data_IF_318156317281
#
_entry.id   IF_318156317281
#
_cell.length_a   1.000
_cell.length_b   1.000
_cell.length_c   1.000
_cell.angle_alpha   90.00
_cell.angle_beta   90.00
_cell.angle_gamma   90.00
#
_symmetry.space_group_name_H-M   'P 1'
#
loop_
_entity.id
_entity.type
_entity.pdbx_description
1 polymer ?
#
# COMPACT_ATOMS: atom_id res chain seq x y z
N UNK A 1 -13.50 -14.40 4.98
CA UNK A 1 -13.03 -15.04 3.88
C UNK A 1 -11.61 -15.57 3.22
N UNK A 2 -11.50 -16.24 2.73
CA UNK A 2 -10.42 -17.18 2.32
C UNK A 2 -9.66 -16.13 1.26
N UNK A 3 -8.36 -16.06 1.74
CA UNK A 3 -6.82 -15.46 0.86
C UNK A 3 -6.00 -16.21 0.30
N UNK A 4 -5.69 -16.70 -0.50
CA UNK A 4 -4.48 -17.78 -1.41
C UNK A 4 -3.68 -16.67 -1.51
N UNK A 5 -2.43 -17.26 -0.46
CA UNK A 5 -0.75 -16.58 -1.27
C UNK A 5 -0.14 -16.95 -2.22
N UNK A 6 0.85 -16.22 -2.91
CA UNK A 6 1.93 -17.10 -4.01
C UNK A 6 2.93 -18.06 -2.61
N UNK A 7 3.43 -19.34 -2.84
CA UNK A 7 3.82 -20.00 -1.85
C UNK A 7 4.94 -19.07 -1.27
N UNK A 8 5.98 -17.94 -1.78
CA UNK A 8 7.02 -17.37 -1.47
C UNK A 8 6.43 -16.45 -0.48
N UNK A 9 5.41 -15.99 -0.95
CA UNK A 9 4.71 -14.55 -0.04
C UNK A 9 4.12 -15.24 1.01
N UNK A 10 3.63 -16.69 1.02
CA UNK A 10 2.91 -17.30 2.10
C UNK A 10 4.54 -17.36 2.78
N UNK A 11 5.34 -17.91 2.43
CA UNK A 11 6.73 -18.57 3.11
C UNK A 11 7.08 -17.23 3.96
N UNK A 12 7.19 -16.20 3.44
CA UNK A 12 7.65 -14.84 4.17
C UNK A 12 6.72 -14.07 5.16
N UNK A 13 5.61 -14.66 5.03
CA UNK A 13 4.67 -14.04 6.00
C UNK A 13 4.53 -15.12 7.23
N UNK A 14 5.02 -16.29 7.44
CA UNK A 14 5.68 -16.72 8.11
C UNK A 14 6.22 -16.97 8.89
N UNK A 15 8.05 -16.55 8.33
CA UNK A 15 8.79 -15.99 8.63
C UNK A 15 8.58 -14.82 9.71
N UNK A 16 7.96 -13.86 9.25
CA UNK A 16 7.64 -12.42 9.68
C UNK A 16 6.84 -12.62 10.71
N UNK A 17 5.85 -13.41 10.75
CA UNK A 17 5.18 -14.12 12.02
C UNK A 17 5.74 -14.63 13.46
N UNK A 18 6.98 -15.51 12.94
CA UNK A 18 7.91 -16.07 13.74
C UNK A 18 8.89 -15.26 14.42
N UNK A 19 9.45 -14.43 13.40
CA UNK A 19 10.30 -13.17 14.14
C UNK A 19 9.02 -12.48 15.23
N UNK A 20 8.10 -12.29 14.92
CA UNK A 20 7.05 -10.87 15.94
C UNK A 20 6.40 -12.18 17.35
N UNK A 21 6.53 -13.83 17.25
CA UNK A 21 5.92 -14.60 18.35
C UNK A 21 4.22 -14.63 17.79
N UNK A 22 4.02 -14.25 16.74
CA UNK A 22 2.78 -14.32 15.96
C UNK A 22 2.43 -15.55 15.51
N UNK A 23 0.88 -15.69 15.17
CA UNK A 23 0.29 -16.68 14.70
C UNK A 23 0.54 -15.67 13.11
N UNK A 24 -0.08 -16.49 11.93
CA UNK A 24 -0.13 -16.34 10.44
C UNK A 24 -1.30 -14.95 10.48
N UNK A 25 -2.49 -15.62 11.11
CA UNK A 25 -3.84 -15.03 10.83
C UNK A 25 -3.52 -13.68 11.68
N UNK A 26 -2.86 -13.66 13.09
CA UNK A 26 -2.60 -12.31 14.07
C UNK A 26 -1.70 -11.62 13.16
N UNK A 27 -0.57 -12.03 12.32
CA UNK A 27 0.48 -10.58 11.66
C UNK A 27 -0.83 -10.45 10.86
N UNK A 28 -0.86 -10.97 9.94
CA UNK A 28 -2.27 -10.64 9.06
C UNK A 28 -3.04 -9.78 8.96
N UNK A 29 -4.16 -9.71 10.80
CA UNK A 29 -4.77 -8.81 11.23
C UNK A 29 -4.21 -7.25 11.89
N UNK A 30 -2.81 -7.64 12.31
CA UNK A 30 -2.05 -6.46 12.87
C UNK A 30 -1.50 -5.59 11.81
N UNK A 31 -1.15 -6.42 10.47
CA UNK A 31 -0.67 -5.19 9.68
C UNK A 31 -1.79 -4.59 8.82
N UNK A 32 -3.14 -5.08 8.67
CA UNK A 32 -3.96 -5.07 7.66
C UNK A 32 -5.01 -3.82 8.85
N UNK A 33 -4.95 -3.59 9.72
CA UNK A 33 -5.43 -3.12 10.59
C UNK A 33 -4.55 -1.74 11.27
N UNK A 34 -3.10 -1.60 10.91
CA UNK A 34 -2.69 -0.34 10.90
C UNK A 34 -2.52 -0.19 9.77
N UNK A 35 -2.50 -0.69 8.22
CA UNK A 35 -3.17 -0.37 7.02
C UNK A 35 -4.69 0.54 7.30
N UNK A 36 -5.33 -0.14 7.63
CA UNK A 36 -7.02 0.51 7.04
C UNK A 36 -6.80 1.66 8.62
N UNK A 37 -6.60 1.27 9.87
CA UNK A 37 -6.37 2.54 10.81
C UNK A 37 -5.98 3.94 9.99
N UNK A 38 -5.06 3.55 9.25
CA UNK A 38 -3.92 5.17 9.15
C UNK A 38 -4.85 6.20 7.91
N UNK A 39 -4.82 7.01 8.22
CA UNK A 39 -5.44 8.08 7.48
C UNK A 39 -4.82 8.30 5.63
N UNK A 40 -3.61 7.85 5.64
CA UNK A 40 -2.72 8.17 4.37
C UNK A 40 -3.11 6.92 3.66
N UNK A 41 -3.29 5.86 4.52
CA UNK A 41 -3.34 4.84 3.50
C UNK A 41 -3.88 4.68 2.39
N UNK A 42 -3.58 4.35 0.90
CA UNK A 42 -4.33 4.12 0.14
C UNK A 42 -4.25 3.19 -0.99
N UNK A 43 -4.63 2.59 -1.96
CA UNK A 43 -4.34 1.60 -2.74
C UNK A 43 -5.18 2.25 -4.16
N UNK A 44 -3.70 2.83 -4.75
CA UNK A 44 -4.58 3.03 -6.05
C UNK A 44 -4.20 2.09 -7.80
N UNK A 45 -5.12 2.50 -8.44
CA UNK A 45 -5.52 1.79 -9.45
C UNK A 45 -5.34 2.52 -10.91
N UNK A 46 -4.91 1.71 -11.32
CA UNK A 46 -4.79 2.36 -13.42
C UNK A 46 -4.68 1.06 -13.99
N UNK A 47 -4.63 1.08 -15.22
CA UNK A 47 -4.47 0.61 -16.84
C UNK A 47 -3.05 0.39 -16.66
N UNK A 48 -2.75 -0.61 -16.87
CA UNK A 48 -1.32 -1.40 -17.42
C UNK A 48 -1.15 -1.58 -18.96
N UNK A 49 -0.64 -1.10 -19.57
CA UNK A 49 -0.71 -1.04 -20.91
C UNK A 49 0.14 -2.43 -21.70
N UNK A 50 0.72 -2.90 -20.95
CA UNK A 50 1.54 -3.86 -20.86
C UNK A 50 1.25 -5.20 -20.70
N UNK A 51 -0.15 -5.48 -19.55
CA UNK A 51 -0.62 -6.59 -19.11
C UNK A 51 -2.16 -7.25 -19.58
N UNK A 52 -2.29 -6.77 -20.45
CA UNK A 52 -3.40 -7.58 -22.07
C UNK A 52 -3.51 -8.72 -21.86
N UNK A 53 -4.20 -9.74 -21.44
CA UNK A 53 -3.48 -11.06 -21.88
C UNK A 53 -5.31 -11.59 -21.82
N UNK A 54 -5.32 -12.53 -23.06
CA UNK A 54 -6.54 -13.09 -23.12
C UNK A 54 -8.02 -12.12 -23.60
N UNK A 55 -7.54 -11.09 -23.77
CA UNK A 55 -8.47 -10.05 -24.07
C UNK A 55 -8.99 -9.09 -22.78
N UNK A 56 -8.41 -9.56 -21.92
CA UNK A 56 -8.62 -8.48 -20.72
C UNK A 56 -7.81 -7.37 -20.23
N UNK A 57 -8.06 -6.14 -19.93
CA UNK A 57 -7.22 -5.13 -19.67
C UNK A 57 -6.29 -5.28 -18.42
N UNK A 58 -4.68 -5.92 -18.55
CA UNK A 58 -4.18 -5.60 -17.29
C UNK A 58 -4.00 -3.99 -16.45
N UNK A 59 -4.37 -4.98 -15.20
CA UNK A 59 -4.63 -3.28 -14.49
C UNK A 59 -3.25 -3.51 -13.31
N UNK A 60 -2.92 -2.11 -12.87
CA UNK A 60 -1.80 -2.11 -11.39
C UNK A 60 -2.39 -1.51 -10.53
N UNK A 61 -1.88 -2.14 -9.43
CA UNK A 61 -2.42 -1.57 -7.90
C UNK A 61 -0.91 -1.34 -7.74
N UNK A 62 -1.12 0.22 -6.95
CA UNK A 62 -0.17 0.71 -5.91
C UNK A 62 -0.42 1.10 -5.01
N UNK A 63 -0.02 0.07 -3.67
CA UNK A 63 -0.53 0.17 -2.43
C UNK A 63 0.51 1.28 -1.45
N UNK A 64 0.34 2.25 -1.33
CA UNK A 64 0.94 3.52 -0.72
C UNK A 64 0.81 2.98 0.65
N UNK A 65 1.54 3.11 1.94
CA UNK A 65 2.02 3.11 3.17
C UNK A 65 2.44 4.47 3.20
N UNK A 66 2.30 5.55 4.91
CA UNK A 66 2.39 6.61 4.35
C UNK A 66 3.31 7.20 5.53
N UNK A 67 4.85 6.25 5.22
CA UNK A 67 5.73 6.30 6.23
C UNK A 67 6.86 7.17 5.04
N UNK A 68 7.56 8.41 5.92
CA UNK A 68 7.15 9.50 5.96
C UNK A 68 7.43 10.26 5.06
N UNK A 69 6.67 12.02 5.23
CA UNK A 69 6.25 12.39 5.89
C UNK A 69 5.08 13.34 5.93
N UNK A 70 4.52 14.88 6.71
CA UNK A 70 3.53 15.03 6.36
C UNK A 70 3.47 16.19 4.75
N UNK A 71 2.77 15.83 4.87
CA UNK A 71 2.10 16.50 2.97
C UNK A 71 1.14 18.09 3.81
N UNK A 72 1.73 19.07 2.73
CA UNK A 72 1.26 20.23 2.91
C UNK A 72 0.59 20.83 1.58
N UNK A 73 -0.53 20.51 1.10
CA UNK A 73 -0.96 21.07 -0.04
C UNK A 73 -1.56 22.70 -0.07
N UNK A 74 -0.69 23.52 -0.95
CA UNK A 74 -0.86 24.75 -1.16
C UNK A 74 -1.38 25.37 -1.98
N UNK A 75 -2.16 26.48 -1.98
CA UNK A 75 -2.82 27.02 -2.31
C UNK A 75 -1.47 28.17 -3.66
N UNK A 76 -2.35 28.62 -4.89
CA UNK A 76 -1.17 29.38 -5.67
C UNK A 76 -0.63 30.41 -5.32
N UNK A 77 -1.96 31.11 -4.32
CA UNK A 77 -1.33 32.25 -3.76
C UNK A 77 -0.19 32.07 -2.34
N UNK A 78 -0.59 31.07 -1.44
CA UNK A 78 0.45 30.84 -0.78
C UNK A 78 1.91 30.38 -1.11
N UNK A 79 1.67 29.37 -2.51
CA UNK A 79 3.22 29.46 -3.22
C UNK A 79 3.84 30.75 -3.41
N UNK A 80 3.38 32.00 -4.14
CA UNK A 80 3.73 33.08 -4.36
C UNK A 80 3.47 33.71 -3.54
N UNK A 81 3.76 33.77 -1.83
CA UNK A 81 3.70 34.59 -1.24
C UNK A 81 5.36 34.16 -0.40
N UNK A 82 5.54 32.04 -0.66
CA UNK A 82 6.72 32.04 0.16
C UNK A 82 8.36 31.72 -0.42
N UNK A 83 7.97 31.97 -2.10
CA UNK A 83 8.87 32.26 -2.93
C UNK A 83 9.59 33.76 -2.78
N UNK A 84 11.26 33.45 -1.68
CA UNK A 84 11.99 34.76 -1.89
C UNK A 84 12.15 35.23 -3.53
N UNK A 85 12.30 36.72 -3.58
CA UNK A 85 12.20 37.74 -4.71
C UNK A 85 13.80 37.36 -4.78
#
# INVERSE_FOLDING_TARGET
MNVDFDPNVLKHMKELAEEADLSLEGLIEVVIGQFAGNKGARVYTGRWSGGEKDGEKGMRYVVQWPFRPGFLEATGDLVKKWRLK
#
